data_IF_319143582721
#
_entry.id   IF_319143582721
#
_cell.length_a   1.000
_cell.length_b   1.000
_cell.length_c   1.000
_cell.angle_alpha   90.00
_cell.angle_beta   90.00
_cell.angle_gamma   90.00
#
_symmetry.space_group_name_H-M   'P 1'
#
loop_
_entity.id
_entity.type
_entity.pdbx_description
1 polymer ?
#
# COMPACT_ATOMS: atom_id res chain seq x y z
N UNK A 1 -7.05 -12.08 -19.30
CA UNK A 1 -6.81 -10.62 -19.59
C UNK A 1 -7.17 -9.89 -18.33
N UNK A 2 -6.16 -9.70 -17.07
CA UNK A 2 -5.93 -9.70 -16.09
C UNK A 2 -6.36 -8.03 -15.81
N UNK A 3 -7.42 -7.84 -15.12
CA UNK A 3 -8.12 -6.23 -15.45
C UNK A 3 -6.76 -5.32 -14.21
N UNK A 4 -5.80 -4.39 -14.60
CA UNK A 4 -4.58 -4.03 -13.99
C UNK A 4 -5.54 -2.92 -13.04
N UNK A 5 -6.58 -3.53 -11.91
CA UNK A 5 -6.98 -2.36 -10.98
C UNK A 5 -6.78 -1.16 -10.28
N UNK A 6 -5.54 -1.29 -10.13
CA UNK A 6 -5.04 -0.19 -9.65
C UNK A 6 -3.99 0.72 -10.86
N UNK A 7 -3.64 -0.13 -11.91
CA UNK A 7 -2.53 1.01 -12.28
C UNK A 7 -3.35 2.29 -12.62
N UNK A 8 -4.78 2.69 -12.57
CA UNK A 8 -5.56 3.26 -12.70
C UNK A 8 -6.37 4.14 -11.29
N UNK A 9 -5.66 3.53 -10.38
CA UNK A 9 -6.29 4.31 -8.88
C UNK A 9 -5.91 5.59 -9.06
N UNK A 10 -6.54 6.66 -9.42
CA UNK A 10 -5.93 8.40 -9.40
C UNK A 10 -6.71 8.48 -7.99
N UNK A 11 -7.37 7.84 -6.93
CA UNK A 11 -7.57 8.37 -5.80
C UNK A 11 -7.50 7.79 -4.53
N UNK A 12 -7.08 7.99 -3.17
CA UNK A 12 -6.86 7.46 -2.06
C UNK A 12 -8.20 6.43 -1.82
N UNK A 13 -9.27 6.92 -2.10
CA UNK A 13 -10.75 5.80 -1.75
C UNK A 13 -10.91 4.65 -2.64
N UNK A 14 -9.99 4.45 -3.86
CA UNK A 14 -9.67 3.28 -4.60
C UNK A 14 -9.13 2.52 -3.89
N UNK A 15 -7.89 2.89 -3.29
CA UNK A 15 -7.01 2.21 -2.50
C UNK A 15 -7.37 1.45 -1.43
N UNK A 16 -8.32 2.33 -0.24
CA UNK A 16 -9.00 2.17 0.74
C UNK A 16 -9.97 0.80 0.36
N UNK A 17 -10.73 0.65 -1.38
CA UNK A 17 -11.51 -0.20 -1.60
C UNK A 17 -10.71 -1.18 -2.26
N UNK A 18 -9.72 -0.97 -2.56
CA UNK A 18 -8.59 -2.25 -2.75
C UNK A 18 -8.33 -2.82 -1.76
N UNK A 19 -7.67 -2.22 -0.61
CA UNK A 19 -7.39 -2.97 0.67
C UNK A 19 -8.65 -4.10 1.14
N UNK A 20 -10.01 -2.96 1.24
CA UNK A 20 -11.07 -4.05 2.07
C UNK A 20 -11.08 -5.53 1.62
N UNK A 21 -11.14 -5.12 0.01
CA UNK A 21 -12.13 -6.02 -0.95
C UNK A 21 -10.67 -7.27 -1.60
N UNK A 22 -9.47 -6.89 -1.27
CA UNK A 22 -8.56 -7.67 -1.86
C UNK A 22 -8.55 -9.53 -1.39
N UNK A 23 -8.98 -9.65 -0.08
CA UNK A 23 -9.12 -10.81 0.20
C UNK A 23 -10.46 -11.39 0.29
N UNK A 24 -11.22 -10.64 -0.13
CA UNK A 24 -12.87 -11.26 -0.71
C UNK A 24 -13.00 -11.79 -2.03
N UNK A 25 -12.05 -11.33 -3.16
CA UNK A 25 -12.21 -11.51 -4.82
C UNK A 25 -10.75 -12.86 -5.06
N UNK A 26 -11.90 -13.56 -5.73
CA UNK A 26 -10.84 -14.78 -6.12
C UNK A 26 -10.24 -14.48 -7.41
N UNK A 27 -9.82 -13.28 -7.89
CA UNK A 27 -9.39 -12.88 -8.68
C UNK A 27 -8.00 -12.00 -8.58
N UNK A 28 -6.87 -12.62 -9.42
CA UNK A 28 -5.50 -12.08 -8.83
C UNK A 28 -5.26 -10.77 -9.32
N UNK A 29 -5.44 -9.86 -8.55
CA UNK A 29 -5.53 -8.17 -8.51
C UNK A 29 -4.27 -7.63 -8.72
N UNK A 30 -3.90 -6.65 -9.40
CA UNK A 30 -2.36 -5.82 -9.22
C UNK A 30 -2.49 -4.54 -9.27
N UNK A 31 -1.12 -3.90 -8.57
CA UNK A 31 -1.20 -2.73 -8.28
C UNK A 31 0.55 -2.42 -8.65
N UNK A 32 0.08 -1.57 -10.12
CA UNK A 32 1.94 -1.14 -10.19
C UNK A 32 2.04 -2.92 -10.80
N UNK A 33 2.92 -2.91 -10.58
CA UNK A 33 3.58 -4.37 -10.68
C UNK A 33 3.55 -5.18 -9.59
N UNK A 34 2.69 -5.16 -9.02
CA UNK A 34 2.59 -5.90 -7.52
C UNK A 34 1.65 -6.27 -7.55
N UNK A 35 1.34 -7.92 -6.92
CA UNK A 35 0.34 -8.78 -6.79
C UNK A 35 -0.43 -8.73 -5.73
N UNK A 36 -1.61 -8.23 -5.68
CA UNK A 36 -2.66 -7.90 -4.65
C UNK A 36 -2.90 -8.89 -4.11
N UNK A 37 -2.29 -9.62 -3.36
CA UNK A 37 -2.85 -11.29 -2.31
C UNK A 37 -2.87 -10.52 -0.91
N UNK A 38 -2.65 -9.62 -0.21
CA UNK A 38 -3.09 -8.80 1.24
C UNK A 38 -3.73 -7.60 1.02
N UNK A 39 -4.52 -6.55 1.95
CA UNK A 39 -4.73 -5.32 1.92
C UNK A 39 -3.43 -5.00 2.49
N UNK A 40 -2.70 -5.50 3.49
CA UNK A 40 -1.54 -5.01 3.84
C UNK A 40 -0.44 -4.98 2.88
N UNK A 41 -0.70 -5.44 1.84
CA UNK A 41 0.76 -5.29 1.04
C UNK A 41 0.19 -3.80 0.26
N UNK A 42 -0.71 -3.92 -0.20
CA UNK A 42 -1.57 -2.86 -0.72
C UNK A 42 -1.36 -1.34 -0.02
N UNK A 43 -1.30 -1.14 1.05
CA UNK A 43 -1.40 0.24 2.44
C UNK A 43 0.11 -0.20 2.04
N UNK A 44 0.97 -0.83 2.39
CA UNK A 44 2.47 -0.88 2.32
C UNK A 44 3.38 -0.07 1.12
N UNK A 45 2.65 -0.90 -0.65
CA UNK A 45 2.99 -0.26 -1.58
C UNK A 45 2.32 1.35 -1.81
N UNK A 46 1.05 1.72 -1.40
CA UNK A 46 1.23 2.78 -1.54
C UNK A 46 1.57 3.91 -0.68
N UNK A 47 1.90 3.52 0.70
CA UNK A 47 2.42 4.72 1.29
C UNK A 47 4.13 4.74 1.36
N UNK A 48 4.52 3.72 0.60
CA UNK A 48 5.64 3.70 -0.01
C UNK A 48 6.22 4.55 -1.10
N UNK A 49 4.89 4.75 -2.05
CA UNK A 49 5.32 5.62 -3.16
C UNK A 49 4.98 6.67 -2.88
N UNK A 50 4.35 7.20 -1.83
CA UNK A 50 4.26 8.83 -1.41
C UNK A 50 5.65 9.83 -0.94
N UNK A 51 6.39 8.49 -0.35
CA UNK A 51 7.70 8.69 0.08
C UNK A 51 8.92 8.34 -1.11
N UNK A 52 8.75 7.39 -1.82
CA UNK A 52 9.79 7.14 -2.71
C UNK A 52 10.24 7.70 -3.25
N UNK A 53 10.18 9.21 -3.65
CA UNK A 53 10.83 10.37 -3.68
C UNK A 53 12.32 11.25 -2.97
N UNK A 54 11.55 10.51 -1.54
CA UNK A 54 12.71 10.64 -0.58
C UNK A 54 13.90 10.61 -0.76
N UNK A 55 14.91 11.74 -0.23
CA UNK A 55 16.23 11.09 -0.34
C UNK A 55 16.94 10.23 1.38
N UNK A 56 16.16 10.44 2.00
CA UNK A 56 15.93 9.50 3.19
C UNK A 56 14.30 9.04 3.60
N UNK A 57 13.93 8.09 3.65
CA UNK A 57 12.86 7.62 4.11
C UNK A 57 13.08 7.39 5.69
N UNK A 58 12.61 8.18 6.53
CA UNK A 58 12.06 7.28 7.87
C UNK A 58 10.46 6.57 8.01
N UNK A 59 10.51 5.37 9.10
CA UNK A 59 9.49 4.91 9.82
C UNK A 59 8.28 5.95 9.64
N UNK A 60 8.32 7.16 10.24
CA UNK A 60 7.52 7.77 10.71
C UNK A 60 6.38 8.41 9.64
N UNK A 61 7.36 8.84 8.36
CA UNK A 61 7.07 9.49 7.26
C UNK A 61 6.07 8.18 6.35
N UNK A 62 6.49 6.96 6.56
CA UNK A 62 5.50 5.79 6.09
C UNK A 62 4.04 5.54 6.71
N UNK A 63 4.76 5.73 8.12
CA UNK A 63 3.19 5.95 9.15
C UNK A 63 2.14 6.55 9.02
N UNK A 64 2.88 7.48 8.37
CA UNK A 64 1.78 8.95 8.48
C UNK A 64 0.62 8.67 7.25
N UNK A 65 1.26 7.75 6.28
CA UNK A 65 0.40 8.13 4.82
C UNK A 65 -0.69 6.55 5.35
N UNK A 66 0.30 5.50 6.22
CA UNK A 66 -0.15 4.07 6.37
C UNK A 66 -1.73 4.99 7.41
N UNK A 67 -1.59 5.84 8.22
CA UNK A 67 -2.35 6.35 9.19
C UNK A 67 -3.63 7.59 8.27
N UNK A 68 -2.92 8.25 7.39
CA UNK A 68 -4.09 8.65 6.41
C UNK A 68 -4.92 7.23 5.84
N UNK A 69 -4.92 6.68 5.21
CA UNK A 69 -5.85 5.22 5.01
C UNK A 69 -6.87 4.94 5.82
N UNK A 70 -6.34 4.38 7.18
CA UNK A 70 -6.85 4.49 8.24
C UNK A 70 -7.86 5.08 8.57
N UNK A 71 -7.54 6.74 8.71
CA UNK A 71 -8.51 7.67 8.72
C UNK A 71 -9.56 7.62 7.76
N UNK A 72 -9.42 6.50 6.42
CA UNK A 72 -10.40 6.81 5.19
C UNK A 72 -10.54 5.56 5.63
N UNK A 73 -11.00 4.28 6.94
CA UNK A 73 -11.43 3.67 6.88
C UNK A 73 -10.72 2.17 5.97
N UNK A 74 -9.62 2.43 5.85
CA UNK A 74 -8.90 1.02 5.29
C UNK A 74 -8.77 0.04 6.40
N UNK A 75 -8.48 -0.97 6.36
CA UNK A 75 -8.92 -2.79 6.88
C UNK A 75 -8.12 -3.28 6.95
N UNK A 76 -6.54 -3.03 7.77
CA UNK A 76 -4.89 -3.75 7.44
C UNK A 76 -4.32 -3.37 8.59
N UNK A 77 -3.31 -4.37 9.10
CA UNK A 77 -2.67 -4.40 10.00
C UNK A 77 -1.17 -3.10 10.02
N UNK A 78 -1.06 -2.44 10.68
CA UNK A 78 -0.40 -1.16 10.55
C UNK A 78 0.87 -1.43 10.84
N UNK A 79 1.56 -2.09 11.46
CA UNK A 79 2.76 -2.76 11.48
C UNK A 79 3.07 -3.71 10.54
N UNK A 80 2.71 -4.74 10.22
CA UNK A 80 2.52 -5.64 9.05
C UNK A 80 2.59 -4.84 7.79
N UNK A 81 2.30 -3.57 7.35
CA UNK A 81 2.14 -3.29 6.66
C UNK A 81 3.59 -2.21 6.44
N UNK A 82 3.78 -1.95 7.96
CA UNK A 82 4.72 -1.15 7.68
C UNK A 82 6.16 -1.89 7.38
N UNK A 83 5.65 -3.02 8.18
CA UNK A 83 7.41 -3.90 8.18
C UNK A 83 7.61 -4.29 6.46
N UNK A 84 6.21 -4.25 5.88
CA UNK A 84 6.55 -4.72 4.43
C UNK A 84 6.99 -3.39 3.44
N UNK A 85 6.81 -2.27 3.76
CA UNK A 85 7.16 -0.90 3.12
C UNK A 85 8.33 -1.00 3.54
N UNK A 86 8.62 -1.11 4.39
CA UNK A 86 10.50 -1.37 4.54
C UNK A 86 10.71 -2.63 3.99
N UNK A 87 10.65 -3.61 3.88
CA UNK A 87 11.04 -4.40 2.27
C UNK A 87 11.24 -3.76 1.54
N UNK A 88 10.26 -2.84 0.64
CA UNK A 88 10.71 -2.54 -0.22
C UNK A 88 11.45 -0.79 -0.48
N UNK A 89 11.56 -0.67 1.19
CA UNK A 89 12.44 0.76 0.97
C UNK A 89 14.11 0.37 1.14
N UNK A 90 14.57 0.24 0.08
CA UNK A 90 16.30 0.39 -0.26
C UNK A 90 16.78 1.20 0.74
N UNK A 91 16.07 2.80 0.87
CA UNK A 91 16.73 3.85 1.30
C UNK A 91 16.01 4.32 2.46
N UNK A 92 15.62 2.87 3.50
CA UNK A 92 14.92 3.37 4.68
C UNK A 92 16.42 3.15 5.62
N UNK A 93 16.06 4.26 6.96
CA UNK A 93 17.56 4.15 7.82
C UNK A 93 17.50 2.91 8.49
N UNK A 94 18.71 2.26 8.90
CA UNK A 94 18.81 0.82 8.98
C UNK A 94 18.76 1.28 10.77
#
# INVERSE_FOLDING_TARGET
MAADFIKDANSIEQIVDGINTTEASSEVKYFGEYKLDSGEKLAAHYAYEQVANYEHISDDEIKTHLQELKSKDAHFDMNESLQIAKQFCSKCET
#
